data_IF_040918915663
#
_entry.id   IF_040918915663
#
_cell.length_a   1.000
_cell.length_b   1.000
_cell.length_c   1.000
_cell.angle_alpha   90.00
_cell.angle_beta   90.00
_cell.angle_gamma   90.00
#
_symmetry.space_group_name_H-M   'P 1'
#
loop_
_entity.id
_entity.type
_entity.pdbx_description
1 polymer ?
#
# COMPACT_ATOMS: atom_id res chain seq x y z
N UNK A 1 -6.84 -17.94 1.35
CA UNK A 1 -6.26 -18.86 1.29
C UNK A 1 -7.24 -20.10 0.21
N UNK A 2 -8.73 -20.09 1.09
CA UNK A 2 -9.60 -20.62 0.48
C UNK A 2 -10.40 -20.09 -0.63
N UNK A 3 -10.54 -19.25 -0.75
CA UNK A 3 -11.10 -18.18 -1.78
C UNK A 3 -10.40 -18.49 -2.80
N UNK A 4 -8.76 -18.51 -3.08
CA UNK A 4 -8.43 -18.13 -4.00
C UNK A 4 -7.98 -20.09 -4.50
N UNK A 5 -7.92 -20.87 -3.46
CA UNK A 5 -8.27 -22.41 -3.42
C UNK A 5 -9.45 -22.88 -4.52
N UNK A 6 -10.36 -22.42 -4.33
CA UNK A 6 -12.02 -22.74 -4.64
C UNK A 6 -11.78 -21.87 -6.14
N UNK A 7 -11.00 -21.11 -6.89
CA UNK A 7 -10.99 -20.54 -7.86
C UNK A 7 -9.55 -20.88 -8.71
N UNK A 8 -8.89 -21.75 -8.23
CA UNK A 8 -7.52 -22.57 -8.80
C UNK A 8 -8.23 -23.32 -9.74
N UNK A 9 -7.84 -23.09 -11.00
CA UNK A 9 -7.45 -24.90 -12.18
C UNK A 9 -7.99 -25.82 -11.41
N UNK A 10 -6.98 -26.36 -10.86
CA UNK A 10 -6.58 -27.63 -9.61
C UNK A 10 -8.04 -28.08 -9.28
N UNK A 11 -8.87 -26.93 -8.39
CA UNK A 11 -9.92 -26.82 -7.93
C UNK A 11 -10.85 -27.52 -9.44
N UNK A 12 -11.13 -26.99 -9.94
CA UNK A 12 -12.02 -27.32 -11.36
C UNK A 12 -11.51 -28.64 -12.09
N UNK A 13 -10.62 -29.20 -11.73
CA UNK A 13 -9.95 -30.48 -12.62
C UNK A 13 -10.02 -31.48 -11.33
N UNK A 14 -10.27 -31.54 -10.05
CA UNK A 14 -9.50 -32.67 -9.51
C UNK A 14 -10.57 -32.56 -7.92
N UNK A 15 -11.48 -31.30 -7.78
CA UNK A 15 -12.26 -30.77 -6.60
C UNK A 15 -11.11 -30.90 -5.54
N UNK A 16 -10.02 -30.35 -5.75
CA UNK A 16 -9.23 -30.01 -4.78
C UNK A 16 -8.13 -29.06 -5.11
N UNK A 17 -7.63 -28.72 -3.70
CA UNK A 17 -6.34 -27.52 -3.85
C UNK A 17 -5.39 -27.70 -3.09
N UNK A 18 -4.25 -27.56 -3.38
CA UNK A 18 -2.78 -27.67 -2.69
C UNK A 18 -3.02 -26.10 -1.95
N UNK A 19 -2.34 -26.74 -0.62
CA UNK A 19 -2.16 -25.71 0.25
C UNK A 19 -0.51 -25.52 0.41
N UNK A 20 0.37 -24.74 0.19
CA UNK A 20 1.81 -24.55 0.05
C UNK A 20 2.19 -23.17 0.19
N UNK A 21 3.85 -22.91 0.15
CA UNK A 21 4.01 -21.64 0.56
C UNK A 21 3.68 -20.49 -0.31
N UNK A 22 3.80 -20.91 -1.70
CA UNK A 22 3.00 -19.83 -2.99
C UNK A 22 1.78 -19.63 -2.69
N UNK A 23 1.15 -20.58 -2.01
CA UNK A 23 -0.56 -20.22 -1.96
C UNK A 23 -0.64 -19.15 -0.83
N UNK A 24 0.18 -19.45 -0.20
CA UNK A 24 0.17 -18.56 1.75
C UNK A 24 0.44 -17.05 1.26
N UNK A 25 2.00 -17.03 0.31
CA UNK A 25 2.61 -16.01 0.02
C UNK A 25 1.53 -15.12 -1.11
N UNK A 26 0.56 -15.71 -1.63
CA UNK A 26 -0.98 -15.05 -2.13
C UNK A 26 -1.61 -14.72 -1.84
N UNK A 27 -2.04 -15.45 -0.52
CA UNK A 27 -3.00 -15.66 0.33
C UNK A 27 -2.60 -13.60 1.30
N UNK A 28 -1.32 -13.94 2.16
CA UNK A 28 -1.13 -12.75 2.45
C UNK A 28 -1.08 -11.06 1.99
N UNK A 29 -0.77 -11.14 0.62
CA UNK A 29 -1.25 -9.94 0.08
C UNK A 29 -2.72 -9.42 -0.11
N UNK A 30 -3.48 -11.10 -0.09
CA UNK A 30 -5.24 -9.89 0.40
C UNK A 30 -5.33 -9.20 1.80
N UNK A 31 -4.61 -9.78 2.94
CA UNK A 31 -4.41 -9.83 4.10
C UNK A 31 -3.41 -8.09 3.80
N UNK A 32 -2.68 -7.51 3.23
CA UNK A 32 -2.33 -6.50 2.72
C UNK A 32 -3.45 -5.36 1.45
N UNK A 33 -4.08 -6.19 1.32
CA UNK A 33 -5.23 -4.72 0.80
C UNK A 33 -6.10 -4.64 2.18
N UNK A 34 -6.40 -5.38 2.92
CA UNK A 34 -7.22 -4.83 4.40
C UNK A 34 -6.59 -3.95 4.90
N UNK A 35 -5.25 -4.24 5.18
CA UNK A 35 -4.59 -3.51 5.85
C UNK A 35 -4.76 -2.35 5.37
N UNK A 36 -4.23 -2.38 4.31
CA UNK A 36 -4.36 -0.84 3.21
C UNK A 36 -5.59 0.10 3.64
N UNK A 37 -6.66 -0.81 2.89
CA UNK A 37 -8.03 -0.05 3.53
C UNK A 37 -8.60 0.02 5.00
N UNK A 38 -7.78 -0.50 6.12
CA UNK A 38 -7.78 -0.15 7.57
C UNK A 38 -6.97 1.45 7.76
N UNK A 39 -5.87 1.49 7.08
CA UNK A 39 -4.92 2.38 7.18
C UNK A 39 -6.16 3.63 6.70
N UNK A 40 -6.92 3.41 5.91
CA UNK A 40 -7.79 4.73 5.42
C UNK A 40 -8.29 5.47 6.03
N UNK A 41 -9.19 4.28 7.06
CA UNK A 41 -10.43 4.17 7.94
C UNK A 41 -9.84 3.96 9.24
N UNK A 42 -8.99 4.15 9.38
CA UNK A 42 -8.20 4.09 11.07
C UNK A 42 -9.60 5.29 11.55
N UNK A 43 -9.25 5.04 12.68
CA UNK A 43 -10.29 5.82 13.78
C UNK A 43 -11.86 6.15 13.14
N UNK A 44 -12.59 5.53 12.18
CA UNK A 44 -13.41 5.93 12.04
C UNK A 44 -14.95 4.82 11.90
N UNK A 45 -13.99 3.34 12.37
CA UNK A 45 -14.77 2.05 12.61
C UNK A 45 -14.87 1.17 13.61
N UNK A 46 -15.44 0.13 14.45
CA UNK A 46 -15.30 -1.03 15.90
C UNK A 46 -14.41 -1.57 14.87
N UNK A 47 -13.49 -2.50 15.68
CA UNK A 47 -12.88 -3.32 15.20
C UNK A 47 -13.97 -4.73 14.47
N UNK A 48 -15.34 -4.77 15.36
CA UNK A 48 -16.39 -5.80 14.38
C UNK A 48 -16.61 -5.42 13.19
N UNK A 49 -16.86 -3.34 12.80
CA UNK A 49 -16.84 -2.85 11.81
C UNK A 49 -16.00 -3.64 10.82
N UNK A 50 -14.78 -3.60 11.35
CA UNK A 50 -13.21 -4.31 10.29
C UNK A 50 -13.56 -5.37 9.99
N UNK A 51 -13.97 -6.48 10.76
CA UNK A 51 -14.06 -7.41 10.47
C UNK A 51 -14.81 -7.62 9.47
N UNK A 52 -16.22 -7.19 9.49
CA UNK A 52 -16.88 -7.38 8.45
C UNK A 52 -16.36 -6.79 7.44
N UNK A 53 -15.76 -5.66 7.33
CA UNK A 53 -15.18 -4.89 6.01
C UNK A 53 -14.19 -6.39 5.66
N UNK A 54 -13.45 -6.35 6.39
CA UNK A 54 -12.30 -7.45 6.04
C UNK A 54 -12.99 -8.70 5.50
N UNK A 55 -13.65 -9.39 5.58
CA UNK A 55 -14.69 -10.30 4.68
C UNK A 55 -15.04 -10.16 3.58
N UNK A 56 -16.07 -8.81 3.64
CA UNK A 56 -16.39 -8.73 1.44
C UNK A 56 -14.90 -8.19 0.87
N UNK A 57 -14.58 -7.35 1.32
CA UNK A 57 -13.06 -7.27 0.72
C UNK A 57 -12.26 -7.84 0.32
N UNK A 58 -12.06 -8.96 1.34
CA UNK A 58 -11.23 -10.07 0.55
C UNK A 58 -12.05 -11.25 -0.53
N UNK A 59 -13.64 -11.14 -0.39
CA UNK A 59 -13.88 -11.91 -1.36
C UNK A 59 -13.88 -10.68 -2.88
N UNK A 60 -13.98 -9.60 -2.86
CA UNK A 60 -14.14 -8.97 -3.87
C UNK A 60 -12.36 -8.85 -4.52
N UNK A 61 -11.69 -8.60 -3.28
CA UNK A 61 -9.95 -8.39 -4.25
C UNK A 61 -9.54 -9.74 -4.50
N UNK A 62 -10.14 -10.84 -4.09
CA UNK A 62 -9.66 -12.33 -4.74
C UNK A 62 -10.24 -12.28 -6.03
N UNK A 63 -11.28 -11.69 -6.43
CA UNK A 63 -12.15 -11.79 -7.32
C UNK A 63 -11.67 -10.66 -8.71
N UNK A 64 -11.18 -9.48 -7.80
CA UNK A 64 -10.90 -8.62 -9.08
C UNK A 64 -8.75 -8.80 -9.94
N UNK A 65 -8.39 -9.46 -8.34
CA UNK A 65 -6.91 -10.32 -8.32
C UNK A 65 -6.98 -11.07 -10.04
N UNK A 66 -8.17 -12.53 -9.61
CA UNK A 66 -8.28 -13.33 -10.49
C UNK A 66 -8.83 -12.82 -12.01
N UNK A 67 -9.91 -12.15 -11.96
CA UNK A 67 -10.19 -11.38 -13.50
C UNK A 67 -8.32 -10.10 -14.28
N UNK A 68 -7.85 -9.41 -13.43
CA UNK A 68 -6.70 -9.15 -13.55
C UNK A 68 -5.72 -9.58 -14.17
N UNK A 69 -5.18 -10.69 -13.36
CA UNK A 69 -4.18 -11.32 -13.62
C UNK A 69 -4.48 -12.69 -14.77
N UNK A 70 -5.37 -13.19 -14.02
CA UNK A 70 -5.80 -14.73 -15.16
C UNK A 70 -6.77 -14.24 -16.24
N UNK A 71 -7.63 -13.52 -16.24
CA UNK A 71 -8.38 -13.55 -17.36
C UNK A 71 -7.72 -11.87 -18.22
N UNK A 72 -7.39 -10.67 -18.00
CA UNK A 72 -6.86 -9.55 -18.04
C UNK A 72 -5.07 -9.80 -18.81
N UNK A 73 -4.43 -10.58 -18.07
CA UNK A 73 -2.92 -10.59 -18.43
C UNK A 73 -2.02 -9.80 -17.90
N UNK A 74 -2.65 -9.06 -17.17
CA UNK A 74 -2.25 -8.05 -16.77
C UNK A 74 -0.88 -8.32 -15.92
N UNK A 75 0.03 -7.94 -16.32
CA UNK A 75 1.56 -8.25 -15.16
C UNK A 75 1.81 -6.86 -14.45
N UNK A 76 0.56 -7.67 -13.41
CA UNK A 76 1.30 -6.49 -11.35
C UNK A 76 1.83 -7.33 -10.67
N UNK A 77 3.02 -8.06 -10.72
CA UNK A 77 3.81 -9.01 -10.15
C UNK A 77 4.49 -8.40 -8.47
N UNK A 78 4.65 -7.39 -8.68
CA UNK A 78 4.92 -6.96 -7.46
C UNK A 78 3.88 -6.23 -6.89
N UNK A 79 2.35 -6.18 -7.19
CA UNK A 79 0.82 -6.06 -7.09
C UNK A 79 0.54 -4.91 -6.74
N UNK A 80 1.44 -4.05 -7.45
CA UNK A 80 1.18 -2.28 -7.06
C UNK A 80 -0.51 -2.09 -7.64
N UNK A 81 -1.28 -2.62 -8.79
CA UNK A 81 -2.64 -2.76 -9.21
C UNK A 81 -3.78 -3.50 -8.55
N UNK A 82 -3.48 -4.40 -8.01
CA UNK A 82 -4.31 -5.50 -7.30
C UNK A 82 -4.47 -5.59 -5.96
N UNK A 83 -3.07 -5.00 -5.17
CA UNK A 83 -3.23 -4.73 -3.72
C UNK A 83 -3.20 -3.22 -3.34
N UNK A 84 -2.40 -2.51 -4.03
CA UNK A 84 -2.39 -0.87 -3.34
C UNK A 84 -3.19 -0.22 -3.65
N UNK A 85 -3.34 -0.40 -5.51
CA UNK A 85 -4.27 0.97 -5.82
C UNK A 85 -5.67 0.32 -5.33
N UNK A 86 -5.82 -1.18 -5.44
CA UNK A 86 -7.47 -1.63 -5.03
C UNK A 86 -7.93 -1.28 -3.79
N UNK A 87 -6.60 -1.63 -2.52
CA UNK A 87 -6.91 -1.25 -0.97
C UNK A 87 -7.28 0.12 -0.97
N UNK A 88 -6.13 0.91 -1.59
CA UNK A 88 -6.37 2.33 -0.92
C UNK A 88 -7.94 3.38 -1.53
N UNK A 89 -8.12 2.79 -3.16
CA UNK A 89 -9.49 3.32 -3.56
C UNK A 89 -10.64 2.24 -2.96
N UNK A 90 -10.33 1.35 -2.80
CA UNK A 90 -11.69 0.60 -1.88
C UNK A 90 -12.02 1.32 -0.27
N UNK A 91 -10.96 1.47 0.30
CA UNK A 91 -10.82 2.35 1.45
C UNK A 91 -11.36 3.56 1.46
N UNK A 92 -11.47 4.78 0.22
CA UNK A 92 -11.53 5.74 -0.23
C UNK A 92 -12.93 5.66 -0.35
N UNK A 93 -13.78 4.86 -0.96
CA UNK A 93 -14.87 4.79 -1.29
C UNK A 93 -15.57 4.33 0.19
N UNK A 94 -15.17 2.99 0.74
CA UNK A 94 -15.55 3.29 2.15
C UNK A 94 -15.84 4.46 3.41
N UNK A 95 -14.94 4.76 3.04
CA UNK A 95 -14.64 6.21 3.63
C UNK A 95 -15.86 7.38 3.56
N UNK A 96 -16.29 7.43 2.15
CA UNK A 96 -17.05 8.34 1.41
C UNK A 96 -18.64 7.61 1.89
N UNK A 97 -18.56 6.57 1.59
CA UNK A 97 -20.01 5.75 2.24
C UNK A 97 -20.55 5.93 3.43
N UNK A 98 -19.52 5.42 4.20
CA UNK A 98 -19.48 5.81 5.95
C UNK A 98 -19.75 6.88 6.51
N UNK A 99 -20.56 6.69 7.72
CA UNK A 99 -21.03 8.22 8.25
C UNK A 99 -19.93 8.57 8.91
N UNK A 100 -19.42 9.93 9.16
CA UNK A 100 -18.34 10.83 10.11
C UNK A 100 -18.84 10.84 11.57
N UNK A 101 -18.57 9.48 12.21
CA UNK A 101 -18.53 9.40 13.34
C UNK A 101 -16.95 9.15 14.04
N UNK A 102 -16.83 9.99 14.70
CA UNK A 102 -15.12 9.53 14.88
C UNK A 102 -15.20 8.49 16.29
N UNK A 103 -15.31 7.42 15.90
CA UNK A 103 -15.55 6.33 17.28
C UNK A 103 -14.47 6.07 17.64
N UNK A 104 -13.16 6.51 17.91
CA UNK A 104 -12.63 6.50 18.66
C UNK A 104 -11.87 7.92 19.31
N UNK A 105 -11.58 8.47 20.47
CA UNK A 105 -10.99 9.88 21.04
C UNK A 105 -9.84 9.35 20.17
N UNK A 106 -9.27 10.88 19.32
CA UNK A 106 -8.08 10.90 18.88
C UNK A 106 -8.13 11.74 19.83
N UNK A 107 -6.79 11.79 20.40
CA UNK A 107 -6.55 12.89 20.97
C UNK A 107 -5.93 14.50 19.88
N UNK A 108 -6.39 15.41 20.16
CA UNK A 108 -6.66 16.80 19.32
C UNK A 108 -5.60 17.28 19.49
N UNK A 109 -4.34 16.72 20.07
CA UNK A 109 -3.13 17.22 19.77
C UNK A 109 -1.84 16.73 18.71
N UNK A 110 -2.39 15.93 18.21
CA UNK A 110 -1.67 14.97 17.24
C UNK A 110 -0.74 13.76 17.52
N UNK A 111 0.17 13.38 16.62
CA UNK A 111 0.57 12.10 17.45
C UNK A 111 1.78 12.74 18.56
N UNK A 112 1.92 12.23 20.05
CA UNK A 112 2.84 11.70 21.22
C UNK A 112 3.95 11.36 20.21
N UNK A 113 5.27 11.75 21.08
CA UNK A 113 6.42 11.57 20.57
C UNK A 113 6.40 9.66 20.35
N UNK A 114 6.13 9.22 21.51
CA UNK A 114 6.17 7.74 21.63
C UNK A 114 5.23 6.89 20.65
N UNK A 115 4.07 7.84 20.04
CA UNK A 115 3.11 7.04 19.07
C UNK A 115 4.17 7.21 17.82
N UNK A 116 4.81 8.50 17.40
CA UNK A 116 5.40 8.24 15.83
C UNK A 116 7.22 7.14 16.42
N UNK A 117 7.29 7.41 17.51
CA UNK A 117 8.54 6.02 17.14
C UNK A 117 7.99 4.34 17.05
N UNK A 118 6.67 4.17 17.84
CA UNK A 118 6.27 3.22 16.91
C UNK A 118 6.17 3.19 15.54
N UNK A 119 5.42 4.27 14.74
CA UNK A 119 5.14 4.25 13.55
C UNK A 119 6.18 4.03 12.79
N UNK A 120 7.59 4.98 13.30
CA UNK A 120 8.60 4.36 12.75
C UNK A 120 8.91 3.14 12.49
N UNK A 121 9.13 2.17 13.69
CA UNK A 121 8.90 0.81 13.26
C UNK A 121 9.26 -0.07 12.64
N UNK A 122 7.36 -0.11 12.53
CA UNK A 122 6.53 -0.24 11.44
C UNK A 122 6.75 0.40 9.82
N UNK A 123 7.31 1.51 9.79
CA UNK A 123 7.80 2.02 8.62
C UNK A 123 9.22 1.17 8.47
N UNK A 124 10.04 1.40 9.27
CA UNK A 124 11.24 0.24 8.76
C UNK A 124 11.57 -0.91 8.14
N UNK A 125 10.43 -1.62 9.24
CA UNK A 125 9.93 -3.43 8.95
C UNK A 125 9.40 -3.69 7.44
N UNK A 126 8.60 -2.48 7.24
CA UNK A 126 8.02 -2.51 5.90
C UNK A 126 9.33 -2.03 4.69
N UNK A 127 9.82 -1.06 4.77
CA UNK A 127 10.48 -0.78 4.38
C UNK A 127 12.28 -1.98 3.40
N UNK A 128 12.32 -2.49 5.15
CA UNK A 128 13.31 -3.32 5.00
C UNK A 128 13.02 -4.86 3.84
N UNK A 129 11.83 -5.33 4.41
CA UNK A 129 10.88 -6.23 3.75
C UNK A 129 9.83 -6.13 2.23
N UNK A 130 10.08 -4.86 2.09
CA UNK A 130 9.29 -4.78 0.67
C UNK A 130 9.79 -5.25 -0.34
N UNK A 131 11.14 -5.24 -0.90
CA UNK A 131 12.31 -6.44 -1.63
C UNK A 131 11.93 -7.30 -1.76
N UNK A 132 11.27 -8.20 -0.93
CA UNK A 132 11.20 -8.95 -0.60
C UNK A 132 9.42 -9.68 -1.24
N UNK A 133 9.19 -8.77 -0.60
CA UNK A 133 7.33 -8.63 -1.22
C UNK A 133 7.15 -8.65 -2.42
N UNK A 134 7.86 -7.30 -3.12
CA UNK A 134 7.59 -7.49 -4.75
C UNK A 134 8.28 -8.83 -5.34
N UNK A 135 9.29 -9.17 -4.97
CA UNK A 135 10.06 -10.59 -5.46
C UNK A 135 9.35 -11.88 -4.88
N UNK A 136 8.43 -11.94 -3.88
CA UNK A 136 8.27 -13.02 -3.82
C UNK A 136 7.29 -14.11 -4.51
N UNK A 137 6.58 -13.69 -5.63
CA UNK A 137 6.09 -14.42 -6.80
C UNK A 137 7.04 -14.51 -7.85
N UNK A 138 7.98 -13.99 -8.24
CA UNK A 138 8.77 -13.74 -9.54
C UNK A 138 9.29 -14.93 -10.08
N UNK A 139 9.20 -15.38 -11.01
CA UNK A 139 10.48 -16.40 -11.41
C UNK A 139 10.32 -16.04 -13.01
N UNK A 140 11.29 -15.71 -13.62
CA UNK A 140 12.52 -16.82 -13.23
C UNK A 140 13.25 -16.03 -12.09
N UNK A 141 13.76 -16.54 -11.70
CA UNK A 141 15.56 -16.76 -10.97
C UNK A 141 15.62 -15.21 -10.72
N UNK A 142 16.42 -14.69 -12.31
CA UNK A 142 17.00 -13.63 -13.10
C UNK A 142 15.82 -12.49 -12.70
N UNK A 143 14.52 -12.31 -12.96
CA UNK A 143 13.71 -11.73 -13.10
C UNK A 143 13.36 -11.63 -11.19
N UNK A 144 13.42 -12.22 -10.10
CA UNK A 144 13.07 -12.33 -8.95
C UNK A 144 14.51 -11.13 -8.50
N UNK A 145 15.47 -11.32 -8.95
CA UNK A 145 17.38 -10.62 -8.78
C UNK A 145 16.80 -9.42 -8.93
N UNK A 146 16.33 -9.05 -10.04
CA UNK A 146 15.70 -7.86 -10.64
C UNK A 146 14.63 -7.21 -9.64
N UNK A 147 13.86 -7.77 -9.34
CA UNK A 147 12.68 -7.26 -8.14
C UNK A 147 13.18 -6.83 -7.15
N UNK A 148 13.71 -7.53 -6.88
CA UNK A 148 14.89 -6.92 -5.61
C UNK A 148 15.47 -6.20 -5.66
N UNK A 149 16.45 -5.71 -6.92
CA UNK A 149 17.62 -4.74 -6.76
C UNK A 149 16.77 -3.64 -7.23
N UNK A 150 15.40 -3.51 -8.16
CA UNK A 150 14.79 -2.19 -8.94
C UNK A 150 14.24 -1.75 -7.49
N UNK A 151 13.28 -2.37 -6.60
CA UNK A 151 12.95 -2.36 -5.57
C UNK A 151 13.51 -1.58 -4.40
N UNK A 152 14.57 -2.14 -4.06
CA UNK A 152 15.95 -1.26 -3.21
C UNK A 152 15.96 0.16 -3.86
N UNK A 153 16.63 0.05 -4.97
CA UNK A 153 16.84 1.37 -5.52
C UNK A 153 15.38 2.41 -5.50
N UNK A 154 14.63 2.18 -6.04
CA UNK A 154 13.24 2.62 -5.58
C UNK A 154 12.81 2.99 -4.95
N UNK A 155 13.02 2.36 -3.47
CA UNK A 155 12.63 2.79 -2.38
C UNK A 155 13.84 3.71 -1.43
N UNK A 156 15.23 3.58 -2.10
CA UNK A 156 16.62 4.63 -1.61
C UNK A 156 16.35 5.81 -2.11
N UNK A 157 16.06 5.58 -3.35
CA UNK A 157 15.44 7.27 -4.01
C UNK A 157 14.34 7.98 -3.59
N UNK A 158 13.40 6.97 -3.35
CA UNK A 158 12.18 7.31 -2.81
C UNK A 158 12.11 8.14 -1.17
N UNK A 159 13.12 7.58 -0.67
CA UNK A 159 13.30 8.18 0.96
C UNK A 159 14.00 9.46 0.48
N UNK A 160 15.38 9.67 -0.39
CA UNK A 160 16.21 10.73 -0.12
C UNK A 160 15.13 11.60 -0.39
N UNK A 161 14.46 11.73 -1.72
CA UNK A 161 13.64 12.72 -2.44
C UNK A 161 12.33 13.01 -1.30
N UNK A 162 12.00 12.34 -0.19
CA UNK A 162 10.42 12.20 0.78
C UNK A 162 11.87 12.66 1.67
N UNK A 163 12.98 13.29 1.79
CA UNK A 163 13.51 13.88 3.06
C UNK A 163 13.70 15.46 2.55
N UNK A 164 13.91 15.98 1.15
CA UNK A 164 14.28 16.80 0.21
C UNK A 164 13.40 17.74 0.90
N UNK A 165 11.89 16.96 0.04
CA UNK A 165 10.54 17.35 -0.32
C UNK A 165 9.95 18.13 1.06
N UNK A 166 9.99 17.08 2.12
CA UNK A 166 9.64 16.94 3.59
C UNK A 166 10.18 18.49 4.32
N UNK A 167 11.26 18.74 3.75
CA UNK A 167 12.00 19.95 4.33
C UNK A 167 11.69 21.18 3.37
N UNK A 168 11.89 20.83 2.68
CA UNK A 168 11.59 22.13 1.05
C UNK A 168 9.71 22.62 1.37
N UNK A 169 9.40 21.92 1.57
CA UNK A 169 7.68 21.92 2.25
C UNK A 169 7.60 22.61 3.57
N UNK A 170 8.35 22.41 4.69
CA UNK A 170 8.10 23.24 5.86
C UNK A 170 9.02 24.56 5.78
N UNK A 171 8.77 25.76 5.87
CA UNK A 171 9.32 27.22 6.18
C UNK A 171 10.58 27.29 6.84
N UNK A 172 10.54 26.43 7.77
CA UNK A 172 11.97 25.94 8.65
C UNK A 172 12.30 25.29 8.28
N UNK A 173 12.57 24.30 7.48
CA UNK A 173 13.26 23.46 6.54
C UNK A 173 13.27 22.08 7.76
N UNK A 174 12.15 21.92 8.29
CA UNK A 174 11.88 20.59 9.30
C UNK A 174 11.64 19.20 9.00
N UNK A 175 11.61 18.22 9.00
CA UNK A 175 11.49 17.24 8.44
C UNK A 175 9.83 16.98 9.24
N UNK A 176 8.51 17.25 8.72
CA UNK A 176 7.51 15.88 9.07
C UNK A 176 7.50 14.34 9.35
N UNK A 177 7.04 14.29 10.30
CA UNK A 177 6.82 12.45 10.36
C UNK A 177 6.39 11.79 10.14
N UNK A 178 5.22 12.45 9.12
CA UNK A 178 3.89 11.88 8.75
C UNK A 178 4.90 11.59 7.06
N UNK A 179 5.30 12.87 6.73
CA UNK A 179 5.77 12.64 5.39
C UNK A 179 6.82 10.90 5.56
N UNK A 180 7.83 11.46 6.60
CA UNK A 180 9.35 10.24 6.63
C UNK A 180 8.24 9.17 6.66
N UNK A 181 7.23 8.23 7.45
CA UNK A 181 6.69 7.16 7.61
C UNK A 181 5.70 7.13 6.86
N UNK A 182 5.26 7.60 5.54
CA UNK A 182 4.20 7.22 5.06
C UNK A 182 4.88 7.16 3.18
N UNK A 183 5.50 8.35 2.97
CA UNK A 183 6.26 8.78 1.44
C UNK A 183 7.46 8.13 1.32
N UNK A 184 8.29 7.24 2.27
CA UNK A 184 9.35 6.82 2.05
C UNK A 184 8.92 5.15 1.32
N UNK A 185 8.13 4.49 1.39
CA UNK A 185 7.56 3.36 1.07
C UNK A 185 7.05 3.71 -0.28
N UNK A 186 6.49 5.14 -0.75
CA UNK A 186 6.00 4.85 -1.95
C UNK A 186 6.66 4.79 -3.07
N UNK A 187 7.97 4.06 -3.43
CA UNK A 187 8.97 3.67 -4.56
C UNK A 187 8.51 2.38 -4.38
N UNK A 188 8.86 1.55 -3.18
CA UNK A 188 7.86 0.31 -3.67
C UNK A 188 7.29 -0.31 -3.96
N UNK A 189 6.07 0.99 -3.42
CA UNK A 189 4.73 0.69 -4.43
C UNK A 189 4.45 0.89 -5.90
N UNK A 190 5.49 1.85 -6.07
CA UNK A 190 5.29 2.56 -7.24
C UNK A 190 6.03 1.47 -8.65
N UNK A 191 7.39 0.89 -8.16
CA UNK A 191 7.94 0.11 -9.06
C UNK A 191 7.17 -1.67 -8.91
N UNK A 192 6.03 -1.67 -8.35
CA UNK A 192 5.55 -3.22 -8.08
C UNK A 192 5.34 -3.45 -9.59
N UNK A 193 5.01 -2.82 -10.68
CA UNK A 193 3.77 -3.20 -11.74
C UNK A 193 5.55 -2.90 -13.17
N UNK A 194 6.44 -2.47 -11.87
CA UNK A 194 7.46 -2.63 -13.27
C UNK A 194 9.24 -3.14 -12.76
N UNK A 195 8.97 -4.17 -11.74
CA UNK A 195 9.45 -4.58 -10.95
C UNK A 195 10.83 -5.26 -12.18
N UNK A 196 10.22 -5.91 -12.92
CA UNK A 196 11.17 -6.74 -14.39
C UNK A 196 12.06 -6.27 -14.97
N UNK A 197 11.92 -4.56 -15.31
CA UNK A 197 12.48 -3.92 -16.10
C UNK A 197 13.77 -3.70 -16.02
N UNK A 198 14.73 -3.65 -17.27
CA UNK A 198 16.32 -4.01 -17.59
C UNK A 198 16.52 -2.55 -17.25
N UNK A 199 16.56 -1.43 -18.63
CA UNK A 199 17.05 -0.80 -18.73
C UNK A 199 16.92 0.92 -18.37
N UNK A 200 15.62 1.12 -17.04
CA UNK A 200 15.19 2.50 -16.80
C UNK A 200 15.30 2.58 -15.11
N UNK A 201 15.93 1.87 -14.20
CA UNK A 201 15.79 1.77 -12.95
C UNK A 201 16.18 2.66 -12.63
N UNK A 202 16.94 3.77 -12.57
CA UNK A 202 17.70 4.97 -11.81
C UNK A 202 16.46 6.10 -12.43
N UNK A 203 16.39 6.36 -13.28
CA UNK A 203 15.88 7.11 -14.46
C UNK A 203 13.98 7.29 -13.98
N UNK A 204 13.33 6.11 -14.28
CA UNK A 204 11.83 6.09 -13.44
C UNK A 204 11.33 6.04 -11.94
N UNK A 205 12.77 5.31 -11.07
CA UNK A 205 12.81 5.83 -9.77
C UNK A 205 12.66 7.13 -9.62
N UNK A 206 13.78 7.86 -10.40
CA UNK A 206 13.44 9.37 -9.73
C UNK A 206 12.44 10.18 -10.46
N UNK A 207 11.51 9.80 -11.76
CA UNK A 207 11.07 10.75 -12.29
C UNK A 207 9.36 10.37 -11.86
N UNK A 208 9.55 8.57 -11.02
CA UNK A 208 7.79 8.31 -10.34
C UNK A 208 7.96 8.95 -9.33
N UNK A 209 9.15 9.09 -8.83
CA UNK A 209 9.54 9.56 -7.18
C UNK A 209 8.95 10.87 -7.47
N UNK A 210 9.41 11.76 -8.33
CA UNK A 210 9.22 12.99 -8.62
C UNK A 210 7.28 13.30 -8.87
N UNK A 211 6.99 12.40 -9.62
CA UNK A 211 5.02 13.03 -10.03
C UNK A 211 4.28 12.32 -8.68
N UNK A 212 4.81 10.73 -7.98
CA UNK A 212 3.67 10.28 -6.96
C UNK A 212 3.74 10.90 -5.68
N UNK A 213 5.41 11.83 -5.63
CA UNK A 213 5.67 12.60 -4.28
C UNK A 213 4.71 14.16 -4.63
N UNK A 214 4.82 14.77 -5.40
CA UNK A 214 3.92 15.67 -6.44
C UNK A 214 2.52 15.32 -5.95
N UNK A 215 2.13 14.02 -6.19
CA UNK A 215 0.31 13.18 -6.30
C UNK A 215 0.28 12.68 -4.51
N UNK A 216 1.35 12.65 -4.01
CA UNK A 216 1.34 12.20 -2.36
C UNK A 216 1.53 13.36 -1.74
N UNK A 217 2.30 14.28 -2.22
CA UNK A 217 2.14 15.23 -2.00
C UNK A 217 1.05 16.56 -1.64
N UNK A 218 0.64 16.47 -2.89
CA UNK A 218 -0.62 17.04 -3.38
C UNK A 218 -1.84 16.22 -2.67
N UNK A 219 -1.73 14.98 -2.67
CA UNK A 219 -3.04 13.58 -2.43
C UNK A 219 -3.08 13.70 -0.94
N UNK A 220 -1.63 13.52 -0.32
CA UNK A 220 -1.96 14.23 1.58
C UNK A 220 -2.40 15.17 2.01
N UNK A 221 -1.26 16.31 0.93
CA UNK A 221 -2.19 17.44 1.11
C UNK A 221 -3.49 18.04 0.88
N UNK A 222 -3.87 17.09 -0.15
CA UNK A 222 -5.30 17.40 -0.37
C UNK A 222 -6.38 16.77 0.25
N UNK A 223 -5.83 15.36 1.00
CA UNK A 223 -6.45 14.62 1.83
C UNK A 223 -5.94 15.25 3.62
N UNK A 224 -4.98 15.99 3.68
CA UNK A 224 -5.04 16.86 4.67
C UNK A 224 -5.71 18.25 4.59
N UNK A 225 -5.75 18.84 3.80
CA UNK A 225 -6.75 19.78 3.08
C UNK A 225 -7.65 19.80 3.28
N UNK A 226 -8.54 18.68 2.87
CA UNK A 226 -9.70 18.03 3.20
C UNK A 226 -10.07 17.53 4.74
N UNK A 227 -9.00 17.35 5.18
CA UNK A 227 -9.62 16.87 6.69
C UNK A 227 -9.17 17.98 7.30
N UNK A 228 -8.49 19.15 6.78
CA UNK A 228 -8.27 20.33 7.54
C UNK A 228 -9.22 21.78 7.07
N UNK A 229 -9.92 21.86 5.76
CA UNK A 229 -10.15 22.58 5.31
C UNK A 229 -11.99 22.08 5.86
N UNK A 230 -12.07 20.72 6.54
CA UNK A 230 -13.58 20.76 7.05
C UNK A 230 -13.31 21.36 8.90
N UNK A 231 -12.31 21.51 9.35
CA UNK A 231 -12.22 21.88 10.28
C UNK A 231 -12.58 23.62 10.32
N UNK A 232 -13.05 24.13 9.38
CA UNK A 232 -12.74 25.75 9.16
C UNK A 232 -14.77 26.10 8.85
N UNK A 233 -15.19 24.76 8.86
CA UNK A 233 -16.77 25.09 9.16
C UNK A 233 -17.67 24.67 10.07
N UNK A 234 -17.01 24.47 11.60
CA UNK A 234 -17.37 24.43 12.93
C UNK A 234 -16.70 25.64 14.00
N UNK A 235 -16.89 26.67 13.27
CA UNK A 235 -17.41 27.87 14.30
C UNK A 235 -18.10 28.45 14.11
#
# INVERSE_FOLDING_TARGET
MLLRGFLSKQFQDTGTFTLGVPEMMCADASCAVVLITMGVLLGRMTPVQFLLLAFFETSISVLVDHIVVNILHVNDGGRSLVVHAFGAYFGLAAALVGKKKNVMEMDEQGSIHHSDLFSMIGTLLLWVFFPSFNAAVQEPEDARHRAIMNTYLAMASGTVTTFILSSLVDNLGRFNMIHIQSSTLSGGVAIGAFYKFRSYTLIISLLYTRCHTKIKGFGMAIYAHFCLSERKWSL
#
